data_IF_286111733092
#
_entry.id   IF_286111733092
#
_cell.length_a   1.000
_cell.length_b   1.000
_cell.length_c   1.000
_cell.angle_alpha   90.00
_cell.angle_beta   90.00
_cell.angle_gamma   90.00
#
_symmetry.space_group_name_H-M   'P 1'
#
loop_
_entity.id
_entity.type
_entity.pdbx_description
1 polymer ?
#
# COMPACT_ATOMS: atom_id res chain seq x y z
N UNK A 1 -23.01 -9.70 -33.46
CA UNK A 1 -22.00 -9.99 -33.70
C UNK A 1 -21.05 -10.07 -32.77
N UNK A 2 -20.31 -11.20 -32.34
CA UNK A 2 -19.86 -11.04 -30.80
C UNK A 2 -20.09 -9.94 -29.76
N UNK A 3 -20.43 -10.02 -28.58
CA UNK A 3 -20.25 -10.46 -26.98
C UNK A 3 -18.49 -10.81 -27.12
N UNK A 4 -18.28 -10.41 -26.60
CA UNK A 4 -16.75 -10.60 -26.28
C UNK A 4 -16.65 -10.20 -24.53
N UNK A 5 -17.14 -10.84 -23.92
CA UNK A 5 -16.71 -11.14 -22.33
C UNK A 5 -15.54 -11.80 -22.35
N UNK A 6 -14.93 -10.89 -21.27
CA UNK A 6 -13.16 -10.80 -20.72
C UNK A 6 -13.44 -10.14 -19.83
N UNK A 7 -14.16 -10.80 -18.70
CA UNK A 7 -13.25 -9.85 -17.26
C UNK A 7 -11.83 -10.31 -17.32
N UNK A 8 -11.08 -10.59 -17.68
CA UNK A 8 -9.35 -10.05 -17.36
C UNK A 8 -9.20 -9.73 -16.22
N UNK A 9 -9.10 -10.64 -14.99
CA UNK A 9 -8.76 -10.51 -13.72
C UNK A 9 -6.98 -9.91 -14.51
N UNK A 10 -7.23 -7.95 -14.19
CA UNK A 10 -5.63 -8.13 -14.73
C UNK A 10 -4.92 -8.22 -13.35
N UNK A 11 -3.51 -9.65 -13.87
CA UNK A 11 -2.99 -9.83 -12.89
C UNK A 11 -2.05 -8.26 -12.43
N UNK A 12 -2.45 -7.94 -10.64
CA UNK A 12 -1.08 -7.25 -10.82
C UNK A 12 0.22 -7.33 -10.76
N UNK A 13 0.76 -6.34 -11.32
CA UNK A 13 2.29 -6.87 -11.84
C UNK A 13 2.82 -6.77 -10.58
N UNK A 14 3.00 -5.31 -9.94
CA UNK A 14 3.94 -4.81 -8.66
C UNK A 14 2.59 -3.69 -8.14
N UNK A 15 3.58 -3.56 -7.07
CA UNK A 15 2.52 -2.30 -5.64
C UNK A 15 3.64 -1.69 -5.61
N UNK A 16 3.09 0.01 -5.87
CA UNK A 16 3.92 1.14 -5.37
C UNK A 16 3.93 1.92 -4.71
N UNK A 17 3.99 3.33 -3.72
CA UNK A 17 4.11 4.26 -3.07
C UNK A 17 4.05 5.35 -3.86
N UNK A 18 3.19 6.18 -4.10
CA UNK A 18 3.83 7.56 -4.58
C UNK A 18 4.55 8.07 -3.65
N UNK A 19 5.96 8.69 -4.15
CA UNK A 19 7.29 9.02 -3.54
C UNK A 19 6.60 10.24 -3.54
N UNK A 20 6.12 11.37 -4.22
CA UNK A 20 5.94 12.91 -4.44
C UNK A 20 4.48 12.90 -5.29
N UNK A 21 3.93 14.36 -5.29
CA UNK A 21 3.13 14.49 -5.79
C UNK A 21 3.43 14.46 -7.49
N UNK A 22 2.39 13.73 -7.97
CA UNK A 22 2.66 13.09 -9.90
C UNK A 22 1.22 13.73 -10.23
N UNK A 23 1.28 13.59 -11.86
CA UNK A 23 0.24 13.88 -12.28
C UNK A 23 -0.17 12.83 -13.16
N UNK A 24 -1.25 12.26 -13.03
CA UNK A 24 -2.15 10.97 -13.70
C UNK A 24 -3.01 11.42 -15.15
N UNK A 25 -2.48 10.77 -15.74
CA UNK A 25 -3.41 10.40 -17.44
C UNK A 25 -4.30 9.34 -17.13
N UNK A 26 -5.07 9.76 -17.50
CA UNK A 26 -6.41 9.03 -17.60
C UNK A 26 -6.58 8.16 -18.92
N UNK A 27 -6.27 6.37 -18.73
CA UNK A 27 -6.53 5.95 -19.89
C UNK A 27 -7.49 5.12 -20.29
N UNK A 28 -8.53 4.46 -19.24
CA UNK A 28 -9.39 3.80 -18.89
C UNK A 28 -10.41 4.74 -17.40
N UNK A 29 -11.87 4.39 -18.20
CA UNK A 29 -12.53 4.06 -16.77
C UNK A 29 -13.72 5.58 -16.25
N UNK A 30 -13.78 5.24 -15.53
CA UNK A 30 -15.29 6.47 -14.91
C UNK A 30 -14.99 7.90 -14.72
N UNK A 31 -13.44 7.92 -14.38
CA UNK A 31 -13.38 9.28 -13.43
C UNK A 31 -13.81 10.09 -14.91
N UNK A 32 -14.55 11.65 -14.69
CA UNK A 32 -15.09 12.43 -16.10
C UNK A 32 -13.18 13.24 -16.63
N UNK A 33 -12.27 13.49 -15.59
CA UNK A 33 -11.40 14.22 -15.70
C UNK A 33 -10.48 13.17 -16.52
N UNK A 34 -9.72 14.07 -17.49
CA UNK A 34 -8.39 13.71 -18.25
C UNK A 34 -7.46 13.22 -17.28
N UNK A 35 -7.10 14.17 -16.32
CA UNK A 35 -5.55 13.92 -15.79
C UNK A 35 -6.38 14.46 -14.15
N UNK A 36 -5.40 13.75 -13.80
CA UNK A 36 -5.49 14.15 -11.95
C UNK A 36 -4.39 14.22 -10.90
N UNK A 37 -4.39 14.38 -9.92
CA UNK A 37 -3.67 14.31 -9.16
C UNK A 37 -3.09 13.39 -8.14
N UNK A 38 -1.73 12.19 -8.33
CA UNK A 38 -1.65 11.48 -7.28
C UNK A 38 -0.45 12.08 -6.59
N UNK A 39 -1.47 12.41 -5.21
CA UNK A 39 -0.68 12.59 -3.56
C UNK A 39 0.38 11.81 -3.17
N UNK A 40 1.38 12.69 -2.78
CA UNK A 40 2.34 11.86 -1.94
C UNK A 40 1.94 10.71 -0.54
N UNK A 41 2.35 9.63 -0.79
CA UNK A 41 2.39 8.37 -0.11
C UNK A 41 1.06 7.45 -0.70
N UNK A 42 0.43 8.14 -1.71
CA UNK A 42 -0.97 7.31 -2.20
C UNK A 42 -0.26 5.83 -2.81
N UNK A 43 -1.45 4.67 -2.50
CA UNK A 43 -0.96 3.74 -2.67
C UNK A 43 -1.25 3.27 -4.41
N UNK A 44 -0.78 2.34 -5.35
CA UNK A 44 -1.32 2.26 -6.36
C UNK A 44 -0.95 1.05 -6.92
N UNK A 45 -1.84 -0.06 -7.84
CA UNK A 45 -1.00 -1.22 -7.87
C UNK A 45 -0.71 -0.93 -9.65
N UNK A 46 0.39 -1.33 -9.78
CA UNK A 46 0.55 -1.45 -11.80
C UNK A 46 -0.02 -2.78 -12.44
N UNK A 47 -0.59 -2.44 -12.87
CA UNK A 47 -1.24 -3.34 -14.25
C UNK A 47 -0.85 -4.38 -15.05
N UNK A 48 -0.06 -2.65 -16.07
CA UNK A 48 1.04 -3.17 -16.82
C UNK A 48 2.20 -2.06 -17.29
N UNK A 49 3.20 -2.76 -17.95
CA UNK A 49 4.15 -2.14 -18.24
C UNK A 49 4.26 -1.29 -19.59
N UNK A 50 4.03 0.34 -20.16
CA UNK A 50 3.92 0.56 -21.40
C UNK A 50 5.27 1.57 -21.94
N UNK A 51 6.50 0.61 -21.15
CA UNK A 51 7.47 0.97 -21.72
C UNK A 51 7.91 2.42 -21.40
N UNK A 52 9.29 2.99 -21.52
CA UNK A 52 9.93 3.73 -21.17
C UNK A 52 9.39 4.50 -20.01
N UNK A 53 9.61 3.37 -18.89
CA UNK A 53 9.11 3.90 -17.31
C UNK A 53 7.88 4.29 -17.10
N UNK A 54 7.00 3.95 -18.03
CA UNK A 54 5.64 4.66 -18.31
C UNK A 54 4.66 3.31 -17.26
N UNK A 55 3.68 3.43 -16.39
CA UNK A 55 2.71 2.25 -15.91
C UNK A 55 1.57 2.40 -16.19
N UNK A 56 0.37 1.99 -16.54
CA UNK A 56 -0.86 1.43 -16.22
C UNK A 56 -0.84 1.41 -14.59
N UNK A 57 -1.81 2.39 -14.04
CA UNK A 57 -1.75 2.18 -12.78
C UNK A 57 -2.85 2.24 -12.31
N UNK A 58 -3.53 1.60 -11.13
CA UNK A 58 -5.06 1.93 -10.67
C UNK A 58 -4.21 2.10 -8.90
N UNK A 59 -5.15 3.67 -8.75
CA UNK A 59 -5.19 4.51 -7.41
C UNK A 59 -5.97 3.11 -6.44
N UNK A 60 -5.14 2.92 -5.24
CA UNK A 60 -6.34 2.34 -4.25
C UNK A 60 -6.50 3.66 -3.03
N UNK A 61 -7.93 3.65 -2.90
CA UNK A 61 -8.31 4.66 -1.87
C UNK A 61 -8.25 3.80 -0.12
N UNK A 62 -7.20 3.97 0.11
CA UNK A 62 -7.03 3.51 1.99
C UNK A 62 -7.42 3.99 2.64
N UNK A 63 -8.51 5.62 2.40
CA UNK A 63 -8.94 6.67 3.38
C UNK A 63 -10.23 6.51 3.34
N UNK A 64 -11.03 6.02 2.32
CA UNK A 64 -12.36 5.32 2.11
C UNK A 64 -13.24 6.72 1.31
N UNK A 65 -13.74 6.72 0.29
CA UNK A 65 -15.20 7.53 0.13
C UNK A 65 -14.58 8.03 -1.23
N UNK A 66 -13.54 8.35 -1.62
CA UNK A 66 -13.55 8.72 -3.34
C UNK A 66 -13.89 7.88 -4.38
N UNK A 67 -14.83 8.06 -4.90
CA UNK A 67 -15.37 7.24 -6.23
C UNK A 67 -14.56 7.45 -7.44
N UNK A 68 -13.89 8.75 -7.22
CA UNK A 68 -13.03 9.60 -8.11
C UNK A 68 -11.93 8.14 -8.65
N UNK A 69 -11.44 7.42 -8.06
CA UNK A 69 -10.69 6.37 -8.41
C UNK A 69 -10.96 5.15 -9.12
N UNK A 70 -12.09 4.60 -8.38
CA UNK A 70 -12.93 3.77 -8.55
C UNK A 70 -12.78 3.21 -10.12
N UNK A 71 -12.49 1.82 -10.58
CA UNK A 71 -12.46 1.58 -11.73
C UNK A 71 -11.96 2.44 -13.00
N UNK A 72 -10.85 3.19 -12.71
CA UNK A 72 -9.70 4.04 -13.58
C UNK A 72 -9.12 3.69 -13.77
N UNK A 73 -8.64 3.67 -15.21
CA UNK A 73 -6.81 3.30 -15.07
C UNK A 73 -6.05 4.70 -15.85
N UNK A 74 -4.94 4.64 -15.07
CA UNK A 74 -4.22 5.75 -15.08
C UNK A 74 -2.83 5.13 -15.49
N UNK A 75 -2.19 6.65 -16.41
CA UNK A 75 -0.44 6.48 -16.72
C UNK A 75 0.19 7.12 -15.91
N UNK A 76 1.00 6.66 -15.26
CA UNK A 76 1.92 7.06 -14.53
C UNK A 76 3.09 6.66 -14.70
N UNK A 77 4.71 7.60 -14.47
CA UNK A 77 5.75 7.93 -14.82
C UNK A 77 6.51 6.68 -13.49
N UNK A 78 6.93 5.74 -13.46
CA UNK A 78 7.54 4.62 -12.27
C UNK A 78 8.98 5.55 -11.80
N UNK A 79 9.28 6.74 -12.44
CA UNK A 79 10.49 7.11 -11.52
C UNK A 79 9.60 8.42 -10.33
N UNK A 80 8.17 8.44 -9.95
CA UNK A 80 7.40 8.87 -9.11
C UNK A 80 6.89 8.08 -7.98
N UNK A 81 7.44 6.98 -8.10
CA UNK A 81 7.09 5.49 -7.58
C UNK A 81 8.02 5.10 -6.62
N UNK A 82 7.65 4.32 -5.78
CA UNK A 82 8.76 3.29 -4.76
C UNK A 82 7.91 2.14 -4.91
N UNK A 83 9.00 0.72 -5.47
CA UNK A 83 8.39 -0.53 -5.59
C UNK A 83 8.35 -0.94 -4.37
N UNK A 84 6.98 -1.18 -4.07
CA UNK A 84 7.18 -2.36 -2.56
C UNK A 84 6.80 -4.16 -2.44
N UNK A 85 6.94 -5.04 -1.80
CA UNK A 85 6.60 -6.23 -1.85
C UNK A 85 5.75 -6.53 -1.77
N UNK A 86 4.57 -7.48 -1.74
CA UNK A 86 2.97 -8.30 -1.63
C UNK A 86 3.41 -7.78 0.03
N UNK A 87 3.96 -8.44 0.95
CA UNK A 87 3.94 -8.30 2.19
C UNK A 87 4.09 -7.04 3.01
N UNK A 88 5.16 -6.62 2.43
CA UNK A 88 5.00 -4.69 3.00
C UNK A 88 3.87 -3.67 2.55
N UNK A 89 3.43 -4.52 1.49
CA UNK A 89 2.08 -3.60 0.73
C UNK A 89 1.30 -3.94 2.16
N UNK A 90 0.66 -4.86 2.02
CA UNK A 90 -0.14 -5.60 2.75
C UNK A 90 -0.23 -4.83 4.35
N UNK A 91 1.04 -4.13 4.92
CA UNK A 91 0.98 -3.53 6.11
C UNK A 91 0.88 -2.14 5.96
N UNK A 92 1.08 -1.89 4.92
CA UNK A 92 1.24 -0.22 4.22
C UNK A 92 -0.02 -0.13 4.17
N UNK A 93 -1.33 -0.90 3.67
CA UNK A 93 -2.75 -0.45 4.02
C UNK A 93 -3.08 -0.02 5.29
N UNK A 94 -2.42 -0.32 5.85
CA UNK A 94 -2.35 -0.01 7.40
C UNK A 94 -2.48 1.08 8.19
N UNK A 95 -1.37 1.83 7.86
CA UNK A 95 -0.68 3.20 8.03
C UNK A 95 -1.53 4.49 7.30
N UNK A 96 -2.08 5.25 8.55
CA UNK A 96 -2.83 6.18 8.16
C UNK A 96 -1.87 7.15 7.38
N UNK A 97 -0.75 7.83 7.77
CA UNK A 97 -0.02 8.78 7.46
C UNK A 97 0.60 8.47 6.38
N UNK A 98 0.13 9.16 5.30
CA UNK A 98 1.22 9.10 3.85
C UNK A 98 3.05 9.34 4.14
N UNK A 99 3.39 10.32 5.10
CA UNK A 99 4.52 10.68 5.38
C UNK A 99 5.59 9.42 5.79
N UNK A 100 4.67 8.01 6.83
CA UNK A 100 4.88 7.40 7.87
C UNK A 100 5.38 6.20 6.17
N UNK A 101 3.97 6.15 5.32
CA UNK A 101 4.36 5.00 4.47
C UNK A 101 5.84 5.51 3.84
N UNK A 102 5.78 6.36 3.04
CA UNK A 102 6.95 6.42 2.42
C UNK A 102 8.44 6.07 3.07
N UNK A 103 8.23 6.93 4.64
CA UNK A 103 9.43 6.38 5.72
C UNK A 103 9.89 5.17 5.42
N UNK A 104 8.62 3.80 6.01
CA UNK A 104 8.37 2.95 5.70
C UNK A 104 8.94 2.47 4.30
N UNK A 105 8.52 2.33 3.43
CA UNK A 105 8.97 2.12 2.11
C UNK A 105 10.45 2.11 1.88
N UNK A 106 11.13 2.95 2.29
CA UNK A 106 12.53 3.75 1.63
C UNK A 106 13.36 3.17 2.92
N UNK A 107 12.92 2.39 3.93
CA UNK A 107 14.05 1.21 4.57
C UNK A 107 13.81 0.15 4.64
N UNK A 108 14.88 -0.34 4.05
CA UNK A 108 14.76 -1.36 3.27
C UNK A 108 15.29 -2.53 4.37
N UNK A 109 15.71 -1.99 5.43
CA UNK A 109 16.52 -2.96 6.87
C UNK A 109 15.19 -3.04 7.06
N UNK A 110 14.08 -2.37 7.87
CA UNK A 110 12.80 -2.41 8.47
C UNK A 110 11.52 -3.21 7.75
N UNK A 111 11.85 -3.00 6.25
CA UNK A 111 10.95 -3.96 5.30
C UNK A 111 11.51 -5.16 6.20
N UNK A 112 12.94 -5.62 5.32
CA UNK A 112 13.34 -6.92 5.74
C UNK A 112 13.09 -7.55 7.06
N UNK A 113 13.14 -6.79 8.07
CA UNK A 113 12.68 -7.09 9.63
C UNK A 113 10.86 -7.52 9.47
N UNK A 114 10.26 -6.74 8.87
CA UNK A 114 9.38 -6.71 8.76
C UNK A 114 8.60 -8.09 7.87
N UNK A 115 9.26 -8.38 7.20
CA UNK A 115 9.11 -9.76 6.03
C UNK A 115 9.46 -10.78 6.79
N UNK A 116 10.05 -11.06 8.02
CA UNK A 116 10.84 -11.72 8.56
C UNK A 116 9.60 -11.99 9.66
N UNK A 117 8.96 -10.91 10.11
CA UNK A 117 8.48 -11.24 11.32
C UNK A 117 6.91 -12.69 11.24
N UNK A 118 7.17 -13.47 12.28
CA UNK A 118 6.42 -14.69 12.43
C UNK A 118 5.58 -14.75 13.69
N UNK A 119 4.53 -15.52 13.80
CA UNK A 119 3.49 -15.85 14.89
C UNK A 119 4.81 -16.25 15.75
N UNK A 120 4.85 -16.38 17.23
CA UNK A 120 5.64 -16.71 18.32
C UNK A 120 6.81 -15.33 18.36
N UNK A 121 7.00 -15.06 17.48
CA UNK A 121 8.42 -13.97 17.15
C UNK A 121 8.28 -12.87 18.74
N UNK A 122 9.10 -12.79 19.10
CA UNK A 122 9.52 -11.42 20.36
C UNK A 122 9.72 -10.30 19.69
N UNK A 123 9.16 -9.43 20.20
CA UNK A 123 9.05 -8.07 19.51
C UNK A 123 8.75 -6.67 20.56
N UNK A 124 9.24 -5.81 19.87
CA UNK A 124 9.34 -4.78 20.71
C UNK A 124 8.07 -3.68 20.57
N UNK A 125 7.04 -3.17 21.09
CA UNK A 125 5.79 -3.13 20.86
C UNK A 125 6.23 -0.94 21.64
N UNK A 126 5.80 -0.12 20.79
CA UNK A 126 5.41 1.17 21.07
C UNK A 126 4.59 1.60 20.98
N UNK A 127 3.31 1.50 22.25
CA UNK A 127 2.47 2.24 22.24
C UNK A 127 1.97 3.73 22.04
N UNK A 128 3.04 4.87 22.16
CA UNK A 128 3.14 5.67 21.98
C UNK A 128 3.93 5.95 21.03
N UNK A 129 4.10 6.40 19.54
CA UNK A 129 5.28 6.75 18.82
C UNK A 129 6.07 7.93 18.67
N UNK A 130 5.51 8.72 19.89
CA UNK A 130 6.26 9.86 20.14
C UNK A 130 7.19 9.44 21.53
N UNK A 131 6.89 9.10 22.40
CA UNK A 131 7.44 8.27 23.38
C UNK A 131 8.43 6.81 23.28
N UNK A 132 9.61 7.23 22.39
CA UNK A 132 9.91 5.83 22.08
C UNK A 132 10.98 5.21 23.04
N UNK A 133 10.82 5.96 24.53
CA UNK A 133 11.53 4.88 25.55
C UNK A 133 10.37 3.93 26.15
N UNK A 134 9.20 4.17 26.16
CA UNK A 134 7.90 3.39 26.55
C UNK A 134 7.76 2.43 25.39
N UNK A 135 8.71 1.15 25.83
CA UNK A 135 8.55 0.08 24.85
C UNK A 135 8.64 -1.07 25.59
N UNK A 136 7.31 -1.53 25.50
CA UNK A 136 6.98 -2.89 25.73
C UNK A 136 7.51 -3.95 25.16
N UNK A 137 8.16 -5.48 25.88
CA UNK A 137 8.06 -6.51 25.09
C UNK A 137 6.74 -7.24 24.68
N UNK A 138 6.55 -7.71 23.72
CA UNK A 138 5.04 -8.14 22.76
C UNK A 138 5.55 -9.79 22.15
N UNK A 139 4.70 -10.67 22.44
CA UNK A 139 4.89 -11.89 20.96
C UNK A 139 3.65 -11.84 20.30
N UNK A 140 4.01 -11.96 18.92
CA UNK A 140 3.06 -11.94 17.81
C UNK A 140 2.67 -13.33 17.98
N UNK A 141 0.94 -13.06 18.20
CA UNK A 141 0.05 -14.16 17.93
C UNK A 141 -0.61 -14.38 16.93
N UNK A 142 -0.69 -13.19 16.19
CA UNK A 142 -1.03 -13.15 15.30
C UNK A 142 -1.28 -12.27 13.73
N UNK A 143 -0.99 -12.50 12.25
CA UNK A 143 -0.50 -12.05 11.32
C UNK A 143 -1.64 -11.94 10.45
N UNK A 144 -2.18 -11.09 10.38
CA UNK A 144 -3.17 -11.16 8.88
C UNK A 144 -4.30 -10.09 8.88
N UNK A 145 -5.29 -10.31 8.11
CA UNK A 145 -6.17 -9.10 8.25
C UNK A 145 -7.33 -8.89 9.46
N UNK A 146 -8.41 -7.65 9.64
CA UNK A 146 -8.99 -7.87 10.79
C UNK A 146 -9.96 -7.11 9.80
N UNK A 147 -11.03 -7.62 9.43
CA UNK A 147 -12.22 -7.01 9.14
C UNK A 147 -12.84 -5.87 9.86
N UNK A 148 -12.71 -5.84 10.93
CA UNK A 148 -13.39 -4.71 11.68
C UNK A 148 -12.60 -3.63 11.88
N UNK A 149 -11.15 -3.93 11.72
CA UNK A 149 -9.74 -2.56 11.41
C UNK A 149 -9.85 -2.02 9.92
N UNK A 150 -10.30 -2.51 9.18
CA UNK A 150 -10.50 -2.25 7.66
C UNK A 150 -9.11 -3.29 6.71
N UNK A 151 -8.58 -2.62 5.46
CA UNK A 151 -7.61 -3.03 4.61
C UNK A 151 -6.30 -3.48 5.29
N UNK A 152 -6.02 -4.24 5.01
CA UNK A 152 -4.35 -4.58 5.06
C UNK A 152 -4.38 -5.69 5.88
N UNK A 153 -3.07 -6.14 6.48
CA UNK A 153 -2.82 -6.67 7.69
C UNK A 153 -2.20 -6.18 8.63
N UNK A 154 -2.79 -6.71 10.05
CA UNK A 154 -2.57 -6.25 11.13
C UNK A 154 -1.42 -7.48 12.29
N UNK A 155 -0.05 -6.73 13.43
CA UNK A 155 0.04 -7.77 14.29
C UNK A 155 -1.27 -7.72 15.46
N UNK A 156 -1.14 -8.81 15.70
CA UNK A 156 -1.92 -9.15 17.39
C UNK A 156 -0.87 -9.60 18.03
N UNK A 157 -0.70 -8.80 19.28
CA UNK A 157 0.32 -8.77 20.52
C UNK A 157 -0.28 -9.06 21.12
N UNK A 158 0.33 -10.21 22.15
CA UNK A 158 0.32 -10.49 23.15
C UNK A 158 1.56 -9.71 24.31
N UNK A 159 1.31 -8.99 24.71
CA UNK A 159 2.48 -8.15 26.28
C UNK A 159 2.38 -8.66 26.56
N UNK A 160 4.23 -8.94 27.41
CA UNK A 160 4.72 -9.81 28.24
C UNK A 160 4.61 -8.47 29.69
N UNK A 161 2.85 -8.52 30.43
CA UNK A 161 3.69 -7.73 31.48
C UNK A 161 4.41 -8.32 32.86
N UNK A 162 5.76 -7.61 32.95
CA UNK A 162 6.28 -7.58 33.96
C UNK A 162 5.74 -7.28 35.17
#
# INVERSE_FOLDING_TARGET
>A
MEDRDSNKEHRVLQHYIAKQDTVLIRLFGACVVNVNELRVGMLVEALEDLKESVLKIRVIDTIGGSKIWCGTEWRCHKYDLIPVSQKIWQYLLTVQSPQERIRIANDEALCERIRNISVNDRVWYCPDSSNRRAKEIAIVRYIGSVKQLGLGHYFGLELLVN
#
